data_IF_190466002309
#
_entry.id   IF_190466002309
#
_cell.length_a   1.000
_cell.length_b   1.000
_cell.length_c   1.000
_cell.angle_alpha   90.00
_cell.angle_beta   90.00
_cell.angle_gamma   90.00
#
_symmetry.space_group_name_H-M   'P 1'
#
loop_
_entity.id
_entity.type
_entity.pdbx_description
1 polymer ?
#
# COMPACT_ATOMS: atom_id res chain seq x y z
N UNK A 1 10.37 21.86 -8.47
CA UNK A 1 10.97 20.32 -8.50
C UNK A 1 10.56 19.35 -9.04
N UNK A 2 10.92 18.52 -10.14
CA UNK A 2 10.59 17.24 -10.50
C UNK A 2 10.45 16.43 -9.80
N UNK A 3 9.26 15.96 -9.42
CA UNK A 3 8.77 14.88 -8.11
C UNK A 3 9.86 13.30 -9.31
N UNK A 4 10.33 13.05 -8.36
CA UNK A 4 11.36 11.85 -8.85
C UNK A 4 10.09 10.90 -8.76
N UNK A 5 9.95 9.51 -9.62
CA UNK A 5 9.23 8.68 -9.18
C UNK A 5 9.40 7.92 -8.22
N UNK A 6 9.30 7.16 -6.95
CA UNK A 6 9.47 6.23 -6.67
C UNK A 6 10.16 4.87 -6.86
N UNK A 7 9.85 4.55 -7.59
CA UNK A 7 10.60 3.80 -8.61
C UNK A 7 11.94 3.99 -8.99
N UNK A 8 12.55 5.14 -8.37
CA UNK A 8 13.61 5.45 -9.00
C UNK A 8 14.60 5.75 -7.76
N UNK A 9 14.08 5.62 -6.59
CA UNK A 9 14.33 6.54 -5.22
C UNK A 9 15.39 5.03 -4.71
N UNK A 10 15.85 5.45 -4.46
CA UNK A 10 16.35 4.61 -3.06
C UNK A 10 15.54 4.10 -1.88
N UNK A 11 16.32 3.14 -1.06
CA UNK A 11 15.34 3.16 0.41
C UNK A 11 14.78 3.91 0.98
N UNK A 12 16.69 4.96 1.39
CA UNK A 12 16.48 5.86 2.24
C UNK A 12 15.75 7.12 1.70
N UNK A 13 15.61 7.82 0.26
CA UNK A 13 15.16 8.57 -0.23
C UNK A 13 13.53 8.41 -0.15
N UNK A 14 13.19 6.74 -0.20
CA UNK A 14 11.87 6.59 0.43
C UNK A 14 11.41 6.95 1.79
N UNK A 15 12.33 6.20 2.27
CA UNK A 15 11.82 6.20 4.00
C UNK A 15 11.65 7.58 4.08
N UNK A 16 12.82 8.66 3.65
CA UNK A 16 12.34 10.48 4.06
C UNK A 16 11.48 10.65 3.41
N UNK A 17 10.90 10.32 2.45
CA UNK A 17 9.71 10.45 1.74
C UNK A 17 8.24 10.42 2.25
N UNK A 18 8.55 9.37 2.81
CA UNK A 18 7.26 8.86 3.87
C UNK A 18 7.10 9.41 5.01
N UNK A 19 8.62 9.74 5.75
CA UNK A 19 8.68 10.42 6.81
C UNK A 19 7.90 11.66 7.01
N UNK A 20 8.01 12.64 4.94
CA UNK A 20 7.60 14.15 5.29
C UNK A 20 6.37 13.95 4.47
N UNK A 21 5.94 13.04 4.17
CA UNK A 21 4.19 12.89 4.42
C UNK A 21 3.75 12.59 5.01
N UNK A 22 4.10 11.75 6.47
CA UNK A 22 3.21 11.70 7.47
C UNK A 22 3.49 12.53 8.47
N UNK A 23 4.58 13.46 8.00
CA UNK A 23 4.50 14.58 8.93
C UNK A 23 3.41 15.87 8.72
N UNK A 24 3.33 15.48 6.92
CA UNK A 24 1.94 16.82 6.10
C UNK A 24 0.80 15.86 6.16
N UNK A 25 0.67 15.06 6.45
CA UNK A 25 -0.55 14.00 6.61
C UNK A 25 -1.38 14.15 8.38
N UNK A 26 -0.14 14.16 9.01
CA UNK A 26 -0.93 14.64 10.48
C UNK A 26 -1.45 16.25 11.02
N UNK A 27 -0.52 16.62 10.08
CA UNK A 27 -1.17 18.41 9.82
C UNK A 27 -2.13 18.56 9.34
N UNK A 28 -2.54 17.88 8.26
CA UNK A 28 -3.80 18.01 7.34
C UNK A 28 -4.74 17.59 8.22
N UNK A 29 -4.57 16.45 8.86
CA UNK A 29 -6.02 15.70 9.89
C UNK A 29 -6.22 16.69 11.02
N UNK A 30 -5.23 17.36 11.73
CA UNK A 30 -5.08 18.60 12.68
C UNK A 30 -6.22 19.33 12.29
N UNK A 31 -5.94 20.26 11.16
CA UNK A 31 -6.73 21.03 10.05
C UNK A 31 -8.20 20.71 10.29
N UNK A 32 -8.31 19.96 10.22
CA UNK A 32 -9.89 19.00 9.52
C UNK A 32 -9.48 18.72 8.13
N UNK A 33 -8.65 18.89 7.19
CA UNK A 33 -8.38 18.75 5.92
C UNK A 33 -8.81 17.47 5.01
N UNK A 34 -9.23 16.56 5.51
CA UNK A 34 -9.52 15.31 4.88
C UNK A 34 -9.35 15.07 3.55
N UNK A 35 -9.85 15.73 2.82
CA UNK A 35 -9.28 15.39 1.26
C UNK A 35 -7.89 15.68 1.08
N UNK A 36 -7.29 16.53 1.73
CA UNK A 36 -5.69 16.45 1.68
C UNK A 36 -5.02 15.26 2.31
N UNK A 37 -5.90 15.02 3.41
CA UNK A 37 -4.98 13.58 4.85
C UNK A 37 -5.04 12.24 3.42
N UNK A 38 -6.72 12.01 2.78
CA UNK A 38 -6.02 10.90 1.94
C UNK A 38 -5.50 11.06 0.80
N UNK A 39 -5.42 11.98 0.16
CA UNK A 39 -4.07 11.99 -0.33
C UNK A 39 -2.71 11.86 -0.43
N UNK A 40 -2.49 12.28 0.97
CA UNK A 40 -1.49 11.81 1.55
C UNK A 40 -1.40 10.25 1.88
N UNK A 41 -2.24 10.24 2.66
CA UNK A 41 -2.25 8.57 2.94
C UNK A 41 -1.79 7.90 1.76
N UNK A 42 -2.68 7.83 0.94
CA UNK A 42 -2.52 7.18 -0.57
C UNK A 42 -0.58 7.15 -1.24
N UNK A 43 0.11 8.41 -1.02
CA UNK A 43 1.19 8.74 -1.46
C UNK A 43 1.89 7.99 -0.21
N UNK A 44 1.45 7.73 0.75
CA UNK A 44 2.66 7.20 1.81
C UNK A 44 2.37 5.29 1.65
N UNK A 45 1.22 4.43 1.66
CA UNK A 45 0.64 3.17 0.76
C UNK A 45 1.47 2.76 0.07
N UNK A 46 1.94 3.98 -2.03
CA UNK A 46 2.42 3.97 -2.64
C UNK A 46 4.09 3.88 -2.16
N UNK A 47 4.59 4.69 -1.59
CA UNK A 47 5.60 5.10 -1.65
C UNK A 47 6.46 3.77 -0.33
N UNK A 48 6.02 3.25 0.37
CA UNK A 48 5.94 1.88 1.29
C UNK A 48 5.47 1.06 0.31
N UNK A 49 5.20 0.41 -0.89
CA UNK A 49 5.17 -0.47 -1.78
C UNK A 49 6.40 -0.71 -2.22
N UNK A 50 7.23 0.31 -2.59
CA UNK A 50 8.65 0.33 -3.43
C UNK A 50 10.07 -0.13 -1.74
N UNK A 51 9.35 -0.29 -0.71
CA UNK A 51 10.20 -0.69 0.22
C UNK A 51 9.95 -2.28 0.31
N UNK A 52 8.96 -2.85 -0.28
CA UNK A 52 8.62 -4.40 -0.48
C UNK A 52 9.04 -5.10 -1.16
N UNK A 53 9.59 -6.15 -1.18
CA UNK A 53 9.97 -6.83 -2.40
C UNK A 53 8.87 -7.91 -3.18
N UNK A 54 8.10 -7.32 -4.13
CA UNK A 54 6.75 -8.22 -4.73
C UNK A 54 7.25 -9.59 -4.92
N UNK A 55 8.02 -10.32 -5.22
CA UNK A 55 8.55 -11.44 -4.91
C UNK A 55 7.94 -12.47 -3.40
N UNK A 56 8.19 -11.56 -2.56
CA UNK A 56 7.07 -12.26 -1.01
C UNK A 56 5.41 -12.41 -1.18
N UNK A 57 5.11 -12.13 -2.52
CA UNK A 57 3.75 -11.75 -2.70
C UNK A 57 3.46 -12.65 -3.45
N UNK A 58 2.56 -13.92 -3.28
CA UNK A 58 2.15 -14.94 -4.44
C UNK A 58 1.10 -14.92 -4.88
N UNK A 59 0.57 -15.00 -6.42
CA UNK A 59 -0.53 -15.44 -6.80
C UNK A 59 -1.19 -16.68 -6.04
N UNK A 60 -2.69 -16.91 -6.05
CA UNK A 60 -3.50 -17.91 -5.39
C UNK A 60 -3.57 -17.44 -3.87
N UNK A 61 -2.56 -16.98 -2.92
CA UNK A 61 -2.84 -16.62 -1.98
C UNK A 61 -3.76 -15.65 -1.29
N UNK A 62 -4.02 -15.96 -0.24
CA UNK A 62 -4.77 -14.51 0.58
C UNK A 62 -4.31 -14.19 1.73
N UNK A 63 -4.30 -12.51 1.52
CA UNK A 63 -3.70 -11.70 1.98
C UNK A 63 -4.89 -10.81 3.06
N UNK A 64 -4.75 -10.34 3.84
CA UNK A 64 -5.58 -9.65 4.77
C UNK A 64 -5.40 -7.94 4.09
N UNK A 65 -6.33 -7.28 4.35
CA UNK A 65 -6.48 -5.71 3.80
C UNK A 65 -5.81 -5.16 5.12
N UNK A 66 -4.90 -4.63 4.85
CA UNK A 66 -3.94 -3.58 6.30
C UNK A 66 -5.40 -2.74 6.25
N UNK A 67 -5.71 -2.57 7.53
CA UNK A 67 -6.82 -1.11 8.27
C UNK A 67 -8.26 -1.79 7.87
N UNK A 68 -8.01 -2.67 7.86
CA UNK A 68 -10.07 -3.56 6.87
C UNK A 68 -9.71 -5.19 7.78
N UNK A 69 -9.69 -5.30 9.10
CA UNK A 69 -10.11 -6.50 9.57
C UNK A 69 -11.15 -7.83 9.27
N UNK A 70 -10.52 -8.67 8.83
CA UNK A 70 -12.04 -9.91 8.01
C UNK A 70 -12.11 -9.39 7.02
N UNK A 71 -11.12 -8.35 6.22
CA UNK A 71 -11.31 -8.25 4.92
C UNK A 71 -10.28 -9.13 4.64
N UNK A 72 -10.16 -9.91 3.03
CA UNK A 72 -9.06 -10.64 2.64
C UNK A 72 -9.13 -10.58 1.23
N UNK A 73 -8.06 -10.37 0.96
CA UNK A 73 -7.77 -10.50 -0.76
C UNK A 73 -7.16 -11.47 -1.17
N UNK A 74 -7.42 -11.82 -2.22
CA UNK A 74 -6.96 -13.75 -2.98
C UNK A 74 -6.34 -12.75 -4.28
N UNK A 75 -4.65 -13.17 -4.42
CA UNK A 75 -3.77 -12.43 -5.60
C UNK A 75 -4.30 -13.50 -6.61
N UNK A 76 -4.28 -12.77 -7.61
CA UNK A 76 -4.46 -13.63 -9.05
C UNK A 76 -3.35 -13.19 -9.84
N UNK A 77 -2.47 -12.20 -9.85
CA UNK A 77 -1.39 -11.90 -10.42
C UNK A 77 -0.80 -10.73 -10.22
N UNK A 78 0.60 -10.68 -9.95
CA UNK A 78 1.34 -9.48 -9.72
C UNK A 78 1.51 -8.33 -10.93
N UNK A 79 1.52 -7.20 -10.89
CA UNK A 79 2.21 -6.21 -11.43
C UNK A 79 3.02 -5.11 -11.42
N UNK A 80 4.53 -5.35 -11.47
CA UNK A 80 5.61 -4.36 -10.33
C UNK A 80 5.02 -3.93 -8.83
N UNK A 81 4.54 -3.48 -8.01
CA UNK A 81 4.50 -3.20 -7.04
C UNK A 81 2.73 -3.60 -6.59
N UNK A 82 1.80 -3.55 -7.68
CA UNK A 82 0.92 -4.14 -7.49
C UNK A 82 0.28 -5.32 -7.59
N UNK A 83 -0.92 -5.94 -6.19
CA UNK A 83 -1.38 -7.05 -6.74
C UNK A 83 -2.92 -6.84 -7.47
N UNK A 84 -2.65 -7.85 -8.24
CA UNK A 84 -4.25 -7.56 -9.40
C UNK A 84 -5.14 -8.79 -8.54
N UNK A 85 -6.63 -8.67 -8.46
CA UNK A 85 -7.02 -9.83 -7.89
C UNK A 85 -8.47 -9.00 -7.47
N UNK A 86 -8.95 -10.08 -6.52
CA UNK A 86 -10.51 -10.13 -5.53
C UNK A 86 -10.35 -9.99 -4.49
N UNK A 87 -11.06 -8.96 -3.70
CA UNK A 87 -11.77 -9.04 -2.23
C UNK A 87 -12.70 -10.17 -2.00
N UNK A 88 -12.58 -10.79 -1.28
CA UNK A 88 -13.43 -12.17 -1.02
C UNK A 88 -15.30 -12.05 -0.69
N UNK A 89 -15.55 -10.77 -0.33
CA UNK A 89 -16.49 -10.30 -0.64
C UNK A 89 -16.76 -9.04 -1.92
N UNK A 90 -15.65 -9.08 -2.99
CA UNK A 90 -15.64 -8.13 -4.09
C UNK A 90 -16.69 -8.42 -4.73
N UNK A 91 -17.02 -7.35 -6.27
CA UNK A 91 -17.72 -7.51 -7.24
C UNK A 91 -16.96 -7.46 -8.43
N UNK A 92 -15.60 -7.62 -8.49
CA UNK A 92 -15.05 -7.72 -9.29
C UNK A 92 -13.43 -7.25 -9.03
N UNK A 93 -12.50 -7.55 -10.25
CA UNK A 93 -11.19 -7.29 -9.84
C UNK A 93 -10.65 -5.74 -10.00
N UNK A 94 -9.75 -5.63 -8.36
CA UNK A 94 -9.00 -4.31 -8.53
C UNK A 94 -7.49 -4.63 -8.27
N UNK A 95 -6.80 -3.49 -8.41
CA UNK A 95 -5.36 -3.63 -8.22
C UNK A 95 -5.46 -3.21 -6.68
N UNK A 96 -4.60 -4.03 -5.85
CA UNK A 96 -3.83 -2.71 -4.51
C UNK A 96 -2.69 -3.08 -4.63
N UNK A 97 -2.01 -1.83 -3.80
CA UNK A 97 -0.60 -1.73 -3.53
C UNK A 97 -0.28 -2.59 -2.39
N UNK A 98 0.82 -3.69 -2.78
CA UNK A 98 0.98 -4.75 -1.89
C UNK A 98 1.50 -4.06 -0.48
N UNK A 99 2.39 -2.86 0.07
CA UNK A 99 1.76 -2.56 1.27
C UNK A 99 0.63 -2.25 2.06
N UNK A 100 -0.47 -2.51 1.28
CA UNK A 100 -1.79 -3.25 2.04
C UNK A 100 -2.19 -4.71 2.06
N UNK A 101 -0.85 -5.41 2.18
CA UNK A 101 -1.49 -6.59 1.91
C UNK A 101 -0.85 -7.05 2.81
N UNK A 102 -1.04 -7.71 4.27
CA UNK A 102 -1.04 -8.52 5.33
C UNK A 102 -0.98 -10.35 5.10
N UNK A 103 0.15 -10.78 5.62
CA UNK A 103 0.39 -12.39 5.35
C UNK A 103 -0.72 -12.90 6.34
N UNK A 104 -1.41 -13.99 6.36
CA UNK A 104 -2.04 -14.21 7.44
C UNK A 104 -0.43 -15.44 7.77
N UNK A 105 -0.48 -15.18 9.30
CA UNK A 105 0.11 -15.81 10.18
C UNK A 105 -0.29 -17.17 9.94
N UNK A 106 0.37 -18.36 9.69
CA UNK A 106 -0.04 -19.24 10.18
C UNK A 106 0.13 -19.94 11.53
N UNK A 107 -0.89 -19.95 12.01
CA UNK A 107 -1.10 -20.82 13.64
C UNK A 107 -0.73 -21.71 13.27
N UNK A 108 0.75 -22.18 13.57
CA UNK A 108 0.76 -23.85 13.77
C UNK A 108 0.19 -24.15 15.50
#
# INVERSE_FOLDING_TARGET
>A
MQEKRYSTMTTYELQQEIASLNEKARKAEQMGMVNEFAVLERKVIMAKSYLLNPDDFKPGELYQIEGDPGVYFKIEYMNGVFAWGYRLNGKGEEALPISMLKKLEERG
#
